data_IF_575774414253
#
_entry.id   IF_575774414253
#
_cell.length_a   1.000
_cell.length_b   1.000
_cell.length_c   1.000
_cell.angle_alpha   90.00
_cell.angle_beta   90.00
_cell.angle_gamma   90.00
#
_symmetry.space_group_name_H-M   'P 1'
#
loop_
_entity.id
_entity.type
_entity.pdbx_description
1 polymer ?
#
# COMPACT_ATOMS: atom_id res chain seq x y z
N UNK A 1 16.52 -31.91 30.91
CA UNK A 1 16.70 -30.49 31.81
C UNK A 1 16.80 -29.35 30.81
N UNK A 2 15.76 -28.86 30.33
CA UNK A 2 15.35 -27.72 29.71
C UNK A 2 16.54 -26.65 29.96
N UNK A 3 17.90 -26.08 29.64
CA UNK A 3 18.67 -24.90 29.63
C UNK A 3 17.44 -23.82 29.87
N UNK A 4 17.61 -23.01 31.23
CA UNK A 4 16.56 -21.68 30.95
C UNK A 4 17.58 -20.82 30.51
N UNK A 5 17.17 -20.26 29.30
CA UNK A 5 17.27 -19.14 28.66
C UNK A 5 17.78 -18.67 29.60
N UNK A 6 19.46 -17.83 29.86
CA UNK A 6 19.56 -16.72 30.61
C UNK A 6 20.15 -15.33 29.66
N UNK A 7 18.84 -14.87 29.30
CA UNK A 7 19.33 -13.37 28.60
C UNK A 7 20.67 -12.66 28.80
N UNK A 8 21.39 -12.68 29.84
CA UNK A 8 22.25 -12.30 30.01
C UNK A 8 23.90 -12.87 29.26
N UNK A 9 23.55 -14.25 28.49
CA UNK A 9 24.35 -14.84 27.83
C UNK A 9 24.60 -14.64 26.54
N UNK A 10 23.46 -13.76 25.81
CA UNK A 10 23.10 -13.60 24.25
C UNK A 10 23.99 -12.45 24.37
N UNK A 11 24.55 -12.09 22.89
CA UNK A 11 25.18 -11.07 22.38
C UNK A 11 24.77 -9.61 22.23
N UNK A 12 25.04 -8.81 23.03
CA UNK A 12 24.26 -7.21 23.48
C UNK A 12 23.97 -7.04 21.91
N UNK A 13 24.72 -6.78 20.70
CA UNK A 13 23.85 -6.16 19.34
C UNK A 13 23.80 -6.91 18.67
N UNK A 14 23.35 -6.83 17.65
CA UNK A 14 22.98 -7.84 16.36
C UNK A 14 22.76 -6.77 15.23
N UNK A 15 23.48 -7.58 13.88
CA UNK A 15 22.83 -6.64 12.72
C UNK A 15 22.70 -7.47 11.93
N UNK A 16 21.29 -7.41 11.00
CA UNK A 16 20.74 -7.91 10.08
C UNK A 16 20.69 -6.63 9.22
N UNK A 17 20.86 -6.75 8.01
CA UNK A 17 21.30 -5.70 7.04
C UNK A 17 20.97 -6.02 5.22
N UNK A 18 20.62 -5.47 4.44
CA UNK A 18 20.08 -5.67 3.25
C UNK A 18 19.12 -4.47 2.00
N UNK A 19 18.74 -4.57 1.19
CA UNK A 19 18.20 -3.39 0.46
C UNK A 19 17.10 -3.46 0.62
N UNK A 20 16.34 -4.43 0.82
CA UNK A 20 14.68 -5.08 1.50
C UNK A 20 13.91 -4.49 0.02
N UNK A 21 14.16 -4.60 -1.62
CA UNK A 21 13.06 -3.35 -2.56
C UNK A 21 12.39 -4.78 -3.24
N UNK A 22 11.39 -4.88 -3.06
CA UNK A 22 10.38 -4.80 -1.71
C UNK A 22 11.25 -5.46 -0.05
N UNK A 23 10.81 -5.62 0.66
CA UNK A 23 10.82 -6.24 2.41
C UNK A 23 9.92 -7.03 1.98
N UNK A 24 10.43 -8.81 2.35
CA UNK A 24 9.59 -10.02 1.65
C UNK A 24 9.79 -10.65 2.76
N UNK A 25 8.80 -11.81 3.18
CA UNK A 25 8.47 -13.10 4.19
C UNK A 25 10.25 -13.39 4.19
N UNK A 26 10.87 -13.55 3.50
CA UNK A 26 12.28 -14.28 3.70
C UNK A 26 12.89 -13.34 4.62
N UNK A 27 12.93 -11.93 4.18
CA UNK A 27 13.53 -11.10 5.28
C UNK A 27 12.86 -10.58 6.62
N UNK A 28 11.32 -11.12 6.63
CA UNK A 28 10.89 -11.31 7.90
C UNK A 28 11.08 -12.18 9.08
N UNK A 29 11.14 -13.34 8.41
CA UNK A 29 11.48 -14.32 8.83
C UNK A 29 13.05 -14.59 9.00
N UNK A 30 13.92 -14.12 8.28
CA UNK A 30 15.36 -13.92 8.97
C UNK A 30 15.35 -12.95 9.97
N UNK A 31 14.83 -11.53 10.06
CA UNK A 31 15.21 -11.00 10.91
C UNK A 31 14.29 -11.17 12.52
N UNK A 32 12.95 -12.15 11.73
CA UNK A 32 12.66 -12.93 13.29
C UNK A 32 13.64 -14.02 14.34
N UNK A 33 14.11 -14.57 13.32
CA UNK A 33 15.16 -15.59 14.06
C UNK A 33 16.52 -14.83 14.68
N UNK A 34 16.67 -13.92 13.70
CA UNK A 34 18.32 -13.00 14.21
C UNK A 34 17.63 -12.53 15.54
N UNK A 35 16.71 -11.86 15.79
CA UNK A 35 15.89 -11.58 17.03
C UNK A 35 16.17 -12.41 18.20
N UNK A 36 15.82 -13.25 17.99
CA UNK A 36 15.78 -14.36 19.12
C UNK A 36 17.12 -14.74 19.78
N UNK A 37 18.12 -14.51 19.02
CA UNK A 37 19.69 -14.55 19.25
C UNK A 37 20.24 -13.35 20.02
N UNK A 38 19.79 -12.07 20.19
CA UNK A 38 20.58 -11.23 20.48
C UNK A 38 19.53 -10.37 21.44
N UNK A 39 20.13 -9.20 22.47
CA UNK A 39 19.75 -8.06 23.25
C UNK A 39 18.71 -7.71 22.34
N UNK A 40 19.61 -6.97 21.52
CA UNK A 40 19.33 -5.98 20.88
C UNK A 40 19.41 -6.09 18.82
N UNK A 41 18.88 -5.78 18.33
CA UNK A 41 18.86 -6.11 16.52
C UNK A 41 18.86 -4.91 15.91
N UNK A 42 19.72 -4.73 15.12
CA UNK A 42 19.45 -3.73 13.99
C UNK A 42 19.18 -4.08 12.50
N UNK A 43 18.25 -3.70 12.06
CA UNK A 43 18.06 -3.88 11.02
C UNK A 43 18.17 -2.67 9.92
N UNK A 44 19.08 -2.89 9.09
CA UNK A 44 19.75 -2.15 8.62
C UNK A 44 19.45 -2.14 7.17
N UNK A 45 18.65 -0.62 6.74
CA UNK A 45 18.25 -0.88 5.37
C UNK A 45 19.56 -0.06 4.56
N UNK A 46 20.21 -0.76 3.78
CA UNK A 46 20.81 -0.21 2.83
C UNK A 46 20.56 0.67 1.52
N UNK A 47 21.03 1.60 1.43
CA UNK A 47 20.05 2.95 0.43
C UNK A 47 21.06 3.23 -0.55
N UNK A 48 21.17 3.41 -1.29
CA UNK A 48 21.59 4.29 -2.76
C UNK A 48 20.55 4.88 -3.64
N UNK A 49 19.76 5.79 -3.81
CA UNK A 49 19.23 6.38 -4.53
C UNK A 49 19.06 6.22 -5.68
N UNK A 50 20.48 6.31 -6.78
CA UNK A 50 20.32 6.00 -8.13
C UNK A 50 20.19 4.14 -8.26
N UNK A 51 20.36 3.70 -7.69
CA UNK A 51 20.77 1.71 -7.69
C UNK A 51 18.96 1.37 -7.21
N UNK A 52 18.36 2.49 -6.37
CA UNK A 52 17.09 1.64 -5.55
C UNK A 52 15.88 2.14 -6.94
N UNK A 53 16.17 3.63 -7.37
CA UNK A 53 15.62 3.90 -8.96
C UNK A 53 15.69 2.80 -10.20
N UNK A 54 17.16 2.35 -10.29
CA UNK A 54 17.60 1.57 -11.76
C UNK A 54 16.61 0.22 -10.95
N UNK A 55 16.81 -0.44 -10.19
CA UNK A 55 16.09 -1.72 -9.76
C UNK A 55 14.66 -1.49 -9.88
N UNK A 56 14.60 -0.53 -9.52
CA UNK A 56 12.60 -0.37 -9.72
C UNK A 56 12.42 0.08 -11.12
N UNK A 57 12.84 1.09 -12.11
CA UNK A 57 12.54 1.09 -13.70
C UNK A 57 12.81 -0.31 -14.24
N UNK A 58 14.11 -0.52 -13.87
CA UNK A 58 14.21 -2.04 -14.86
C UNK A 58 13.38 -3.55 -14.88
N UNK A 59 12.36 -3.65 -13.58
CA UNK A 59 11.83 -4.08 -12.99
C UNK A 59 9.62 -3.43 -13.16
N UNK A 60 9.79 -2.15 -14.23
CA UNK A 60 8.77 -1.62 -14.62
C UNK A 60 7.38 -1.39 -13.40
N UNK A 61 8.53 -1.22 -12.16
CA UNK A 61 7.79 -1.29 -10.95
C UNK A 61 7.82 0.64 -10.31
N UNK A 62 6.53 1.04 -9.65
CA UNK A 62 6.82 2.16 -8.86
C UNK A 62 8.21 2.13 -7.93
N UNK A 63 8.99 3.46 -8.02
CA UNK A 63 10.11 3.60 -7.33
C UNK A 63 9.77 3.69 -5.79
N UNK A 64 10.87 2.36 -4.95
CA UNK A 64 10.37 2.31 -3.43
C UNK A 64 11.53 2.71 -2.89
N UNK A 65 11.12 4.08 -2.51
CA UNK A 65 12.47 4.65 -1.57
C UNK A 65 12.74 4.51 -0.30
N UNK A 66 13.81 4.73 0.24
CA UNK A 66 14.23 4.15 1.55
C UNK A 66 13.36 4.50 2.94
N UNK A 67 12.63 5.82 2.73
CA UNK A 67 11.57 6.07 3.96
C UNK A 67 10.27 4.87 3.68
N UNK A 68 9.89 4.66 3.00
CA UNK A 68 9.02 3.67 2.76
C UNK A 68 9.14 2.54 3.00
N UNK A 69 10.46 1.60 2.92
CA UNK A 69 10.72 0.67 3.18
C UNK A 69 11.14 0.65 4.67
N UNK A 70 11.90 1.52 5.32
CA UNK A 70 11.88 2.32 6.64
C UNK A 70 10.38 2.15 7.27
N UNK A 71 9.48 2.76 7.25
CA UNK A 71 7.61 3.01 7.57
C UNK A 71 7.26 1.46 7.59
N UNK A 72 7.78 0.45 6.47
CA UNK A 72 6.87 -0.41 6.59
C UNK A 72 7.61 -1.40 7.56
N UNK A 73 8.90 -1.80 7.55
CA UNK A 73 9.33 -2.29 8.59
C UNK A 73 9.41 -1.85 10.23
N UNK A 74 9.04 -0.54 10.30
CA UNK A 74 8.93 -0.11 11.92
C UNK A 74 7.42 -0.48 11.91
N UNK A 75 6.52 -0.68 10.80
CA UNK A 75 5.03 -0.59 11.32
C UNK A 75 5.47 -1.87 11.77
N UNK A 76 5.69 -3.07 10.70
CA UNK A 76 5.82 -4.18 10.65
C UNK A 76 6.41 -4.92 12.56
N UNK A 77 7.82 -4.33 13.17
CA UNK A 77 7.88 -4.22 14.55
C UNK A 77 7.74 -3.72 15.28
N UNK A 78 6.50 -2.84 15.40
CA UNK A 78 5.91 -1.88 16.54
C UNK A 78 5.97 -2.40 17.70
N UNK A 79 5.63 -3.79 17.61
CA UNK A 79 5.60 -4.76 18.98
C UNK A 79 7.04 -5.08 19.79
N UNK A 80 8.19 -5.30 18.50
CA UNK A 80 9.07 -5.41 19.32
C UNK A 80 10.07 -4.42 19.62
N UNK A 81 10.41 -4.04 20.49
CA UNK A 81 11.10 -2.56 20.93
C UNK A 81 12.90 -3.05 20.62
N UNK A 82 12.96 -3.94 20.93
CA UNK A 82 14.35 -4.19 20.84
C UNK A 82 14.94 -4.54 19.34
N UNK A 83 13.89 -4.51 18.16
CA UNK A 83 14.17 -4.07 16.93
C UNK A 83 14.30 -2.96 16.71
N UNK A 84 15.89 -2.63 15.68
CA UNK A 84 16.03 -1.08 15.48
C UNK A 84 16.08 -1.24 14.06
N UNK A 85 15.14 0.02 13.19
CA UNK A 85 15.35 0.15 11.94
C UNK A 85 16.31 1.34 11.51
N UNK A 86 17.20 1.34 11.21
CA UNK A 86 18.09 2.12 10.48
C UNK A 86 18.49 2.32 9.23
N UNK A 87 18.52 3.12 8.66
CA UNK A 87 19.27 3.57 7.05
C UNK A 87 20.93 3.36 7.70
N UNK A 88 21.10 2.92 5.94
CA UNK A 88 22.71 3.27 5.86
C UNK A 88 22.67 3.40 4.36
N UNK A 89 23.23 5.13 4.07
CA UNK A 89 23.21 6.17 2.66
C UNK A 89 24.92 5.09 2.27
N UNK A 90 24.64 4.81 1.11
CA UNK A 90 25.83 4.22 0.20
C UNK A 90 25.77 4.84 -0.64
N UNK A 91 25.56 6.26 -0.76
CA UNK A 91 25.50 7.00 -1.89
C UNK A 91 26.80 7.61 -2.19
N UNK A 92 27.44 7.47 -2.93
CA UNK A 92 28.91 7.77 -2.82
C UNK A 92 30.07 6.74 -2.27
N UNK A 93 29.87 5.94 -2.48
CA UNK A 93 30.80 4.75 -2.32
C UNK A 93 30.57 3.57 -3.62
N UNK A 94 31.61 3.21 -3.83
CA UNK A 94 32.01 1.90 -4.55
C UNK A 94 30.77 1.12 -4.55
N UNK A 95 30.30 0.12 -5.40
CA UNK A 95 29.23 -0.79 -5.51
C UNK A 95 30.24 -2.00 -5.42
N UNK A 96 29.93 -3.07 -4.46
CA UNK A 96 30.30 -4.51 -4.06
C UNK A 96 30.84 -4.90 -5.36
N UNK A 97 31.94 -5.65 -5.48
CA UNK A 97 32.47 -6.11 -4.23
C UNK A 97 33.50 -5.08 -3.61
N UNK A 98 33.83 -3.72 -4.04
CA UNK A 98 34.28 -2.57 -3.60
C UNK A 98 33.50 -1.70 -2.55
N UNK A 99 34.48 -1.14 -2.11
CA UNK A 99 33.79 0.16 -1.08
C UNK A 99 33.15 -0.32 0.22
N UNK A 100 34.22 -1.70 0.80
CA UNK A 100 33.93 -2.20 2.33
C UNK A 100 34.27 -1.35 3.11
N UNK A 101 35.65 -0.43 2.67
CA UNK A 101 35.88 0.37 3.73
C UNK A 101 35.30 1.29 4.51
N UNK A 102 34.34 2.17 3.23
CA UNK A 102 33.99 3.06 3.61
C UNK A 102 32.34 2.76 4.02
N UNK A 103 32.21 1.53 3.78
CA UNK A 103 30.90 1.11 4.09
C UNK A 103 30.96 0.07 5.22
N UNK A 104 32.00 0.05 5.95
CA UNK A 104 32.09 -0.27 7.41
C UNK A 104 32.19 0.59 8.51
N UNK A 105 32.57 1.94 8.03
CA UNK A 105 32.86 3.26 8.35
C UNK A 105 31.12 3.36 8.49
N UNK A 106 30.37 3.53 7.78
CA UNK A 106 28.82 3.88 7.71
C UNK A 106 27.95 2.86 8.18
N UNK A 107 28.33 1.66 8.54
CA UNK A 107 27.92 0.82 8.98
C UNK A 107 27.72 0.82 10.93
N UNK A 108 29.25 1.70 10.97
CA UNK A 108 29.61 1.34 12.56
C UNK A 108 28.74 2.96 12.93
N UNK A 109 28.77 3.72 12.10
CA UNK A 109 27.66 5.11 12.49
C UNK A 109 26.42 4.88 12.39
N UNK A 110 26.08 3.86 11.78
CA UNK A 110 24.45 3.69 11.71
C UNK A 110 24.30 2.94 12.94
N UNK A 111 24.56 2.04 13.56
CA UNK A 111 24.38 1.56 14.86
C UNK A 111 25.06 1.83 16.22
N UNK A 112 26.25 2.56 16.15
CA UNK A 112 26.54 3.28 16.90
C UNK A 112 26.66 2.68 18.29
N UNK A 113 27.07 1.34 17.86
CA UNK A 113 27.18 0.57 19.60
C UNK A 113 28.07 -0.26 18.96
N UNK A 114 28.94 -1.32 19.76
CA UNK A 114 29.53 -2.56 19.09
C UNK A 114 28.87 -3.71 18.97
N UNK A 115 29.21 -3.85 17.49
CA UNK A 115 28.09 -5.03 16.72
C UNK A 115 29.35 -6.30 17.66
N UNK A 116 28.44 -7.06 17.88
CA UNK A 116 28.82 -8.41 18.27
C UNK A 116 28.54 -9.58 16.90
N UNK A 117 27.43 -9.49 16.71
CA UNK A 117 26.72 -10.55 15.47
C UNK A 117 26.62 -10.06 14.36
N UNK A 118 26.99 -10.17 13.16
CA UNK A 118 26.20 -10.02 12.01
C UNK A 118 25.40 -11.54 11.67
N UNK A 119 24.24 -10.90 11.40
CA UNK A 119 23.05 -11.77 10.10
C UNK A 119 23.32 -11.62 8.43
N UNK A 120 23.95 -12.66 8.02
CA UNK A 120 23.65 -12.55 6.13
C UNK A 120 22.78 -13.71 5.86
N UNK A 121 22.41 -14.03 4.66
CA UNK A 121 22.40 -14.66 3.97
C UNK A 121 23.08 -15.14 2.91
N UNK A 122 24.07 -14.19 2.52
CA UNK A 122 25.19 -14.22 1.45
C UNK A 122 26.36 -14.91 2.14
N UNK A 123 27.00 -16.16 1.08
CA UNK A 123 28.02 -16.61 1.95
C UNK A 123 29.49 -15.54 1.61
N UNK A 124 29.12 -14.80 0.24
CA UNK A 124 30.36 -14.34 -0.42
C UNK A 124 30.19 -12.81 0.59
N UNK A 125 29.54 -12.53 1.76
CA UNK A 125 29.88 -11.50 2.44
C UNK A 125 31.00 -11.63 3.72
N UNK A 126 30.92 -13.17 4.06
CA UNK A 126 31.47 -13.83 5.72
C UNK A 126 33.10 -13.22 5.26
N UNK A 127 33.70 -13.22 4.34
CA UNK A 127 34.89 -13.13 4.34
C UNK A 127 35.65 -11.51 4.74
N UNK A 128 35.03 -10.79 4.02
CA UNK A 128 35.26 -9.33 4.23
C UNK A 128 34.53 -8.74 5.97
N UNK A 129 32.85 -9.21 6.44
CA UNK A 129 32.82 -9.03 7.51
C UNK A 129 33.72 -9.65 8.77
N UNK A 130 34.22 -10.52 8.28
CA UNK A 130 35.32 -11.24 9.46
C UNK A 130 36.51 -10.60 9.32
N UNK A 131 37.21 -9.75 7.83
CA UNK A 131 38.47 -8.98 7.69
C UNK A 131 38.12 -7.52 8.87
N UNK A 132 36.88 -6.57 8.34
CA UNK A 132 36.57 -5.31 8.78
C UNK A 132 36.29 -5.48 10.55
N UNK A 133 35.38 -6.41 10.65
CA UNK A 133 34.78 -7.18 11.96
C UNK A 133 35.31 -8.16 12.86
N UNK A 134 36.77 -7.80 13.15
CA UNK A 134 37.28 -9.26 13.56
C UNK A 134 36.69 -9.85 14.41
N UNK A 135 36.34 -9.00 15.93
CA UNK A 135 35.34 -9.22 16.79
C UNK A 135 33.80 -9.38 16.79
N UNK A 136 33.05 -9.48 15.82
CA UNK A 136 32.09 -9.93 15.20
C UNK A 136 31.61 -11.54 15.07
N UNK A 137 31.18 -12.18 15.65
CA UNK A 137 30.17 -13.32 14.91
C UNK A 137 29.51 -13.05 13.81
N UNK A 138 29.81 -13.88 12.61
CA UNK A 138 29.23 -13.95 11.63
C UNK A 138 28.36 -15.10 11.23
N UNK A 139 26.76 -15.00 11.59
CA UNK A 139 25.93 -16.19 11.06
C UNK A 139 25.23 -16.22 9.73
N UNK A 140 25.32 -17.23 9.18
CA UNK A 140 24.89 -17.10 7.87
C UNK A 140 23.03 -17.88 8.37
N UNK A 141 22.16 -17.15 7.60
CA UNK A 141 21.00 -17.88 7.66
C UNK A 141 20.45 -18.07 6.17
N UNK A 142 19.98 -19.31 6.08
CA UNK A 142 19.60 -19.96 5.25
C UNK A 142 19.95 -19.23 3.67
N UNK A 143 21.43 -19.63 3.66
CA UNK A 143 22.00 -18.80 2.55
C UNK A 143 21.50 -20.19 0.95
N UNK A 144 20.98 -21.06 1.09
CA UNK A 144 20.77 -21.75 0.06
C UNK A 144 19.64 -21.58 -0.19
N UNK A 145 18.65 -20.50 0.28
CA UNK A 145 17.35 -20.76 0.33
C UNK A 145 16.21 -21.61 0.68
N UNK A 146 16.70 -22.31 1.15
CA UNK A 146 15.69 -24.03 1.33
C UNK A 146 14.75 -23.75 2.38
N UNK A 147 14.72 -22.53 3.46
CA UNK A 147 13.47 -22.50 4.44
C UNK A 147 11.95 -21.70 3.56
N UNK A 148 12.73 -20.50 2.92
CA UNK A 148 12.44 -19.69 2.20
C UNK A 148 11.92 -19.86 0.99
N UNK A 149 12.01 -20.22 -0.29
CA UNK A 149 12.49 -19.99 -1.64
C UNK A 149 12.02 -18.56 -2.24
N UNK A 150 12.28 -17.68 -1.51
CA UNK A 150 11.98 -16.27 -2.10
C UNK A 150 12.75 -15.08 -1.80
N UNK A 151 12.78 -14.28 -3.36
CA UNK A 151 13.37 -13.15 -3.32
C UNK A 151 13.24 -11.78 -3.26
N UNK A 152 13.54 -11.03 -3.68
CA UNK A 152 13.36 -9.39 -3.72
C UNK A 152 12.51 -9.23 -5.25
N UNK A 153 13.86 -9.87 -5.99
CA UNK A 153 13.87 -9.77 -7.57
C UNK A 153 12.80 -10.75 -8.10
N UNK A 154 12.46 -11.96 -7.40
CA UNK A 154 11.20 -12.76 -8.39
C UNK A 154 9.82 -11.98 -7.72
N UNK A 155 9.68 -11.08 -6.44
CA UNK A 155 8.02 -10.04 -6.50
C UNK A 155 8.36 -9.21 -6.95
N UNK A 156 9.34 -8.74 -7.67
CA UNK A 156 9.83 -8.00 -8.81
C UNK A 156 8.88 -8.17 -9.61
N UNK A 157 9.65 -9.25 -10.23
CA UNK A 157 9.53 -9.88 -12.05
C UNK A 157 7.80 -10.44 -12.05
N UNK A 158 7.41 -10.85 -10.57
CA UNK A 158 5.74 -10.68 -10.47
C UNK A 158 5.18 -10.57 -9.57
N UNK A 159 4.67 -9.52 -9.08
CA UNK A 159 4.09 -8.95 -8.11
C UNK A 159 2.65 -9.67 -7.36
N UNK A 160 1.72 -10.10 -8.50
CA UNK A 160 0.67 -10.15 -8.41
C UNK A 160 0.87 -11.78 -7.82
N UNK A 161 1.61 -12.81 -8.40
CA UNK A 161 1.97 -14.22 -8.28
C UNK A 161 2.23 -14.48 -6.89
N UNK A 162 3.61 -13.43 -6.69
CA UNK A 162 3.96 -13.50 -5.27
C UNK A 162 3.94 -12.69 -4.15
N UNK A 163 2.33 -12.16 -4.75
CA UNK A 163 2.03 -11.21 -3.63
C UNK A 163 1.67 -11.65 -1.92
N UNK A 164 1.76 -13.18 -1.35
CA UNK A 164 1.69 -13.50 -0.57
C UNK A 164 3.16 -13.70 0.28
N UNK A 165 4.09 -13.55 -0.47
CA UNK A 165 5.70 -13.27 -0.20
C UNK A 165 6.25 -11.90 0.40
N UNK A 166 5.10 -10.54 -0.07
CA UNK A 166 4.99 -9.75 0.06
C UNK A 166 4.93 -9.10 1.71
N UNK A 167 5.97 -8.43 2.30
CA UNK A 167 5.83 -7.81 3.43
C UNK A 167 3.81 -7.04 3.83
N UNK A 168 3.53 -7.70 4.97
CA UNK A 168 2.25 -6.83 5.22
C UNK A 168 1.71 -5.91 4.82
N UNK A 169 2.72 -4.70 5.92
CA UNK A 169 2.70 -2.92 5.75
C UNK A 169 3.17 -2.50 4.06
N UNK A 170 3.84 -3.38 3.18
CA UNK A 170 4.24 -3.52 1.85
C UNK A 170 3.20 -3.67 0.86
N UNK A 171 2.19 -4.53 1.25
CA UNK A 171 1.10 -4.41 -0.11
C UNK A 171 0.24 -3.55 -0.02
N UNK A 172 -0.34 -2.44 -0.01
CA UNK A 172 -0.93 -1.46 0.03
C UNK A 172 -0.19 -1.18 -1.28
N UNK A 173 0.96 -0.51 -0.96
CA UNK A 173 1.83 -0.20 -1.94
C UNK A 173 1.64 -0.81 -3.58
N UNK A 174 1.40 -1.89 -3.94
CA UNK A 174 0.71 -2.79 -4.70
C UNK A 174 0.10 -2.75 -5.68
N UNK A 175 -0.99 -2.98 -4.69
CA UNK A 175 -2.61 -2.98 -4.83
C UNK A 175 -3.26 -2.20 -6.02
N UNK A 176 -3.61 -2.79 -6.78
CA UNK A 176 -4.65 -2.23 -7.80
C UNK A 176 -5.81 -1.99 -7.11
N UNK A 177 -6.19 -0.64 -7.49
CA UNK A 177 -6.76 0.51 -7.40
C UNK A 177 -8.30 0.42 -8.22
N UNK A 178 -9.39 -0.19 -7.94
CA UNK A 178 -10.71 0.11 -8.71
C UNK A 178 -11.07 0.61 -7.56
N UNK A 179 -11.85 2.31 -8.64
CA UNK A 179 -12.97 3.10 -8.30
C UNK A 179 -13.75 2.88 -8.92
N UNK A 180 -15.75 2.28 -8.36
CA UNK A 180 -16.39 2.19 -9.16
C UNK A 180 -17.85 3.96 -8.63
N UNK A 181 -17.88 4.21 -9.65
CA UNK A 181 -18.03 5.80 -9.84
C UNK A 181 -19.50 5.47 -10.54
N UNK A 182 -20.46 6.95 -10.01
CA UNK A 182 -21.92 7.04 -11.01
C UNK A 182 -22.61 7.54 -10.51
N UNK A 183 -23.98 8.31 -11.18
CA UNK A 183 -25.01 8.59 -10.36
C UNK A 183 -25.34 7.64 -9.25
N UNK A 184 -26.38 8.18 -8.86
CA UNK A 184 -27.57 7.46 -7.80
C UNK A 184 -28.45 6.51 -8.63
N UNK A 185 -28.67 5.43 -7.29
CA UNK A 185 -29.24 4.12 -8.18
C UNK A 185 -28.92 3.29 -9.31
N UNK A 186 -27.31 3.80 -9.57
CA UNK A 186 -26.66 2.97 -10.76
C UNK A 186 -25.90 1.70 -10.28
N UNK A 187 -26.63 1.16 -9.13
CA UNK A 187 -26.12 -0.26 -8.46
C UNK A 187 -24.62 -0.39 -8.00
N UNK A 188 -23.51 1.03 -7.48
CA UNK A 188 -22.67 1.07 -7.01
C UNK A 188 -21.86 -0.09 -6.24
N UNK A 189 -22.72 0.52 -4.99
CA UNK A 189 -22.73 -0.32 -3.78
C UNK A 189 -22.84 -1.67 -3.86
N UNK A 190 -23.55 -2.03 -4.47
CA UNK A 190 -24.19 -3.51 -5.46
C UNK A 190 -22.78 -3.96 -5.57
N UNK A 191 -22.55 -3.59 -6.66
CA UNK A 191 -21.25 -4.37 -7.28
C UNK A 191 -19.99 -4.36 -6.96
N UNK A 192 -19.90 -3.40 -6.21
CA UNK A 192 -18.58 -2.74 -5.15
C UNK A 192 -18.33 -4.16 -4.14
N UNK A 193 -19.78 -4.50 -3.49
CA UNK A 193 -19.55 -5.64 -2.62
C UNK A 193 -19.63 -6.52 -3.42
N UNK A 194 -19.77 -7.41 -4.46
CA UNK A 194 -19.78 -8.52 -4.79
C UNK A 194 -18.58 -8.46 -5.65
N UNK A 195 -18.07 -7.67 -6.41
CA UNK A 195 -16.65 -7.70 -6.51
C UNK A 195 -15.47 -8.02 -5.37
N UNK A 196 -15.92 -7.45 -4.65
CA UNK A 196 -14.78 -7.64 -3.47
C UNK A 196 -15.58 -8.86 -2.79
N UNK A 197 -16.24 -9.39 -2.24
CA UNK A 197 -16.48 -10.73 -2.23
C UNK A 197 -15.71 -12.24 -3.61
N UNK A 198 -15.84 -11.42 -4.79
CA UNK A 198 -15.50 -12.45 -5.53
C UNK A 198 -14.00 -12.47 -5.50
N UNK A 199 -13.24 -11.33 -5.06
CA UNK A 199 -12.04 -11.18 -5.36
C UNK A 199 -11.49 -11.57 -3.93
N UNK A 200 -12.27 -12.01 -2.78
CA UNK A 200 -11.87 -12.50 -1.60
C UNK A 200 -11.13 -11.12 -1.07
N UNK A 201 -11.13 -9.82 -1.53
CA UNK A 201 -10.47 -8.33 -0.67
C UNK A 201 -11.49 -7.67 -0.09
N UNK A 202 -10.76 -6.15 0.30
CA UNK A 202 -11.82 -5.05 1.10
C UNK A 202 -12.11 -4.17 0.08
N UNK A 203 -13.08 -3.27 0.47
CA UNK A 203 -13.35 -2.44 -0.18
C UNK A 203 -13.83 -1.15 0.99
N UNK A 204 -13.81 -0.07 -0.12
CA UNK A 204 -13.94 1.17 0.74
C UNK A 204 -15.38 1.25 0.40
N UNK A 205 -16.00 1.87 1.43
CA UNK A 205 -17.69 2.55 1.77
C UNK A 205 -17.56 3.91 1.08
N UNK A 206 -18.95 3.49 0.51
CA UNK A 206 -19.22 5.37 0.34
C UNK A 206 -19.52 6.04 1.80
N UNK A 207 -18.77 7.40 2.37
CA UNK A 207 -19.09 8.04 3.51
C UNK A 207 -20.24 9.01 3.33
N UNK A 208 -20.79 9.60 2.41
CA UNK A 208 -21.51 10.43 2.34
C UNK A 208 -22.92 10.03 2.93
N UNK A 209 -23.12 8.78 2.13
CA UNK A 209 -25.21 8.62 2.96
C UNK A 209 -24.50 7.90 4.26
N UNK A 210 -23.52 7.53 4.99
CA UNK A 210 -23.54 7.19 6.52
C UNK A 210 -23.29 8.16 7.20
N UNK A 211 -22.94 9.50 7.03
CA UNK A 211 -22.58 10.71 7.13
C UNK A 211 -24.06 10.97 7.55
N UNK A 212 -24.88 11.34 6.48
CA UNK A 212 -25.91 12.11 7.32
C UNK A 212 -27.17 11.08 7.43
N UNK A 213 -27.31 9.53 7.59
CA UNK A 213 -27.99 9.59 8.25
C UNK A 213 -27.74 9.59 9.68
N UNK A 214 -26.35 9.21 9.97
CA UNK A 214 -25.86 9.29 11.30
C UNK A 214 -25.76 10.45 12.16
N UNK A 215 -25.24 11.63 11.47
CA UNK A 215 -25.08 13.06 12.49
C UNK A 215 -26.48 13.96 11.24
N UNK A 216 -27.18 14.06 10.05
CA UNK A 216 -27.95 14.99 9.63
C UNK A 216 -29.29 14.45 9.83
N UNK A 217 -29.67 13.14 10.19
CA UNK A 217 -30.98 12.41 10.87
C UNK A 217 -31.04 12.23 9.30
N UNK A 218 -30.33 11.71 8.36
CA UNK A 218 -31.19 11.73 6.90
C UNK A 218 -31.24 13.13 6.04
N UNK A 219 -31.50 14.13 6.50
CA UNK A 219 -31.48 15.00 6.08
C UNK A 219 -30.82 15.72 4.65
N UNK A 220 -30.43 15.70 3.63
CA UNK A 220 -29.23 16.05 2.86
C UNK A 220 -29.71 17.42 2.50
N UNK A 221 -30.54 17.92 2.33
CA UNK A 221 -30.63 19.91 3.07
C UNK A 221 -29.84 20.46 3.42
N UNK A 222 -29.62 20.11 4.57
CA UNK A 222 -28.99 20.92 5.60
C UNK A 222 -27.20 20.75 5.86
N UNK A 223 -26.94 19.88 4.90
CA UNK A 223 -25.53 19.97 4.59
C UNK A 223 -24.28 21.48 4.70
N UNK A 224 -23.65 21.61 5.81
CA UNK A 224 -22.41 22.84 5.35
C UNK A 224 -21.47 22.70 4.62
N UNK A 225 -20.52 23.62 4.26
CA UNK A 225 -19.20 22.94 3.51
C UNK A 225 -18.62 22.15 4.88
N UNK A 226 -18.24 22.38 6.13
CA UNK A 226 -17.92 21.86 6.87
C UNK A 226 -18.35 20.30 6.70
N UNK A 227 -19.51 19.80 6.71
CA UNK A 227 -19.61 18.36 6.91
C UNK A 227 -19.15 17.43 5.20
N UNK A 228 -19.01 18.81 4.08
CA UNK A 228 -18.31 17.75 3.24
C UNK A 228 -16.79 17.97 2.93
N UNK A 229 -16.27 18.58 3.89
CA UNK A 229 -14.63 18.31 4.46
C UNK A 229 -14.54 17.26 5.21
N UNK A 230 -15.55 16.75 6.12
CA UNK A 230 -15.69 16.04 7.35
C UNK A 230 -15.61 14.84 6.27
N UNK A 231 -16.66 14.17 5.46
CA UNK A 231 -16.82 13.33 4.36
C UNK A 231 -15.44 12.94 3.41
N UNK A 232 -14.99 14.16 2.90
CA UNK A 232 -13.85 13.92 2.32
C UNK A 232 -12.72 13.69 3.03
N UNK A 233 -12.51 13.86 4.07
CA UNK A 233 -11.44 12.96 5.57
C UNK A 233 -11.75 11.73 5.54
N UNK A 234 -13.18 11.50 6.53
CA UNK A 234 -13.34 10.26 6.27
C UNK A 234 -12.90 9.24 5.12
N UNK A 235 -13.25 9.78 4.28
CA UNK A 235 -13.37 8.48 2.97
C UNK A 235 -11.57 8.29 2.65
N UNK A 236 -10.80 9.75 3.12
CA UNK A 236 -9.34 9.01 2.86
C UNK A 236 -8.58 8.14 3.58
N UNK A 237 -9.62 7.90 5.03
CA UNK A 237 -9.40 7.51 6.36
C UNK A 237 -9.66 5.68 5.86
N UNK A 238 -11.23 5.95 5.60
CA UNK A 238 -11.61 4.93 5.32
C UNK A 238 -10.77 4.07 3.92
N UNK A 239 -10.44 4.36 3.12
CA UNK A 239 -10.04 4.10 2.23
C UNK A 239 -8.66 3.44 1.85
N UNK A 240 -7.85 4.01 3.01
CA UNK A 240 -6.20 3.93 3.49
C UNK A 240 -6.68 2.65 4.71
N UNK A 241 -7.73 2.07 5.81
CA UNK A 241 -7.96 1.14 5.86
C UNK A 241 -8.31 0.03 5.19
N UNK A 242 -9.36 0.14 4.08
CA UNK A 242 -9.17 -0.97 2.93
C UNK A 242 -8.18 -1.53 2.20
N UNK A 243 -7.34 -0.07 1.82
CA UNK A 243 -6.37 -0.84 1.21
C UNK A 243 -5.41 -1.56 2.47
N UNK A 244 -5.56 -1.33 3.24
CA UNK A 244 -4.43 -2.52 4.45
C UNK A 244 -5.00 -3.68 4.58
N UNK A 245 -6.01 -4.02 4.19
CA UNK A 245 -6.84 -5.37 4.21
C UNK A 245 -6.82 -5.63 3.16
N UNK A 246 -6.37 -5.21 2.49
CA UNK A 246 -6.60 -6.40 0.29
C UNK A 246 -5.88 -7.01 0.37
N UNK A 247 -6.36 -8.21 -0.64
CA UNK A 247 -5.91 -9.05 -1.03
C UNK A 247 -5.88 -8.62 -3.04
N UNK A 248 -4.34 -8.30 -3.01
CA UNK A 248 -4.02 -7.65 -4.78
C UNK A 248 -4.65 -6.46 -5.06
N UNK A 249 -6.12 -6.26 -4.79
CA UNK A 249 -6.75 -5.24 -4.96
C UNK A 249 -7.97 -4.83 -4.53
N UNK A 250 -8.31 -3.43 -4.16
CA UNK A 250 -9.01 -2.80 -3.58
C UNK A 250 -10.03 -2.29 -4.87
N UNK A 251 -11.16 -2.55 -3.82
CA UNK A 251 -12.54 -1.70 -4.59
C UNK A 251 -12.67 -0.41 -3.81
N UNK A 252 -12.97 0.37 -4.39
CA UNK A 252 -13.65 2.41 -3.66
C UNK A 252 -15.29 2.10 -4.44
N UNK A 253 -16.37 2.31 -3.12
CA UNK A 253 -17.29 2.69 -3.68
C UNK A 253 -17.63 4.48 -3.81
N UNK A 254 -17.29 5.02 -4.12
CA UNK A 254 -17.16 6.63 -4.43
C UNK A 254 -15.95 7.16 -4.45
N UNK A 255 -15.69 8.09 -4.52
CA UNK A 255 -14.28 9.17 -4.13
C UNK A 255 -14.57 10.79 -3.92
N UNK A 256 -13.59 11.72 -3.50
CA UNK A 256 -14.07 12.64 -3.17
C UNK A 256 -14.40 13.58 -4.51
N UNK A 257 -14.15 13.15 -5.87
CA UNK A 257 -14.90 13.65 -6.88
C UNK A 257 -16.09 13.89 -6.78
N UNK A 258 -16.55 13.00 -6.76
CA UNK A 258 -18.50 12.83 -6.40
C UNK A 258 -18.37 13.15 -4.70
N UNK A 259 -18.08 13.61 -4.03
CA UNK A 259 -17.90 14.37 -2.68
C UNK A 259 -17.85 15.87 -3.60
N UNK A 260 -17.04 16.04 -4.13
CA UNK A 260 -17.32 17.78 -4.74
C UNK A 260 -17.76 17.94 -5.74
N UNK A 261 -19.01 16.80 -6.21
CA UNK A 261 -20.15 17.16 -7.19
C UNK A 261 -21.09 17.54 -6.50
N UNK A 262 -21.35 16.95 -5.21
CA UNK A 262 -22.58 17.30 -4.36
C UNK A 262 -22.32 18.06 -3.41
N UNK A 263 -21.07 18.72 -3.30
CA UNK A 263 -21.00 20.10 -2.37
C UNK A 263 -21.08 21.63 -3.25
N UNK A 264 -20.32 21.42 -4.43
CA UNK A 264 -21.09 21.95 -5.34
C UNK A 264 -22.46 22.27 -5.62
N UNK A 265 -23.22 21.20 -5.51
CA UNK A 265 -24.59 21.14 -5.78
C UNK A 265 -25.28 21.82 -4.72
N UNK A 266 -25.04 21.69 -3.48
CA UNK A 266 -25.67 21.89 -2.54
C UNK A 266 -25.31 23.38 -2.00
N UNK A 267 -23.68 23.55 -2.21
CA UNK A 267 -23.35 24.88 -1.67
C UNK A 267 -23.23 25.84 -2.95
N UNK A 268 -23.13 26.04 -4.10
CA UNK A 268 -23.02 26.49 -4.65
C UNK A 268 -22.04 27.29 -5.64
N UNK A 269 -21.05 26.31 -4.79
CA UNK A 269 -19.13 26.77 -5.31
C UNK A 269 -18.72 25.45 -4.65
N UNK A 270 -17.21 25.08 -5.19
CA UNK A 270 -16.40 24.39 -4.79
C UNK A 270 -15.77 24.61 -3.63
N UNK A 271 -16.38 23.30 -2.76
CA UNK A 271 -15.13 23.06 -1.43
C UNK A 271 -13.72 22.64 -1.86
N UNK A 272 -12.77 23.36 -1.04
CA UNK A 272 -11.21 23.41 -1.37
C UNK A 272 -10.72 22.41 -0.47
N UNK A 273 -11.38 21.97 0.60
CA UNK A 273 -10.81 20.89 1.55
C UNK A 273 -10.61 19.53 0.53
N UNK A 274 -12.16 19.48 0.00
CA UNK A 274 -12.92 18.34 -0.87
C UNK A 274 -11.96 18.01 -1.90
N UNK A 275 -11.55 19.34 -2.50
CA UNK A 275 -10.95 19.42 -4.15
C UNK A 275 -9.30 19.05 -3.67
N UNK A 276 -8.53 19.00 -2.58
CA UNK A 276 -7.35 18.92 -1.99
C UNK A 276 -7.36 17.29 -1.34
N UNK A 277 -8.84 16.54 -1.53
CA UNK A 277 -8.30 15.20 -1.18
C UNK A 277 -8.74 14.28 -2.62
N UNK A 278 -9.03 15.01 -3.66
CA UNK A 278 -8.74 14.30 -5.45
C UNK A 278 -7.86 14.01 -5.52
N UNK A 279 -6.88 12.74 -6.18
CA UNK A 279 -6.25 12.68 -6.53
C UNK A 279 -6.15 11.52 -7.53
N UNK A 280 -6.13 11.89 -8.73
CA UNK A 280 -6.33 11.55 -10.11
C UNK A 280 -5.20 10.36 -10.30
N UNK A 281 -4.43 9.81 -9.74
CA UNK A 281 -3.08 9.47 -9.42
C UNK A 281 -3.42 7.92 -9.17
N UNK A 282 -4.60 7.99 -8.05
CA UNK A 282 -4.88 7.26 -6.80
C UNK A 282 -5.09 5.66 -7.06
N UNK A 283 -6.33 5.99 -8.52
CA UNK A 283 -6.62 4.85 -9.19
C UNK A 283 -5.97 4.21 -10.50
N UNK A 284 -6.08 2.70 -10.68
CA UNK A 284 -5.54 2.22 -11.74
C UNK A 284 -6.67 2.10 -12.70
N UNK A 285 -8.09 1.99 -13.10
CA UNK A 285 -9.27 2.42 -13.64
C UNK A 285 -10.06 2.75 -12.76
N UNK A 286 -10.70 3.67 -13.07
CA UNK A 286 -12.42 4.38 -12.94
C UNK A 286 -13.62 3.88 -13.48
N UNK A 287 -14.19 2.85 -13.17
CA UNK A 287 -15.28 2.06 -13.65
C UNK A 287 -16.69 3.10 -13.07
N UNK A 288 -17.22 4.51 -14.74
CA UNK A 288 -18.07 4.79 -14.28
C UNK A 288 -19.57 4.35 -15.00
N UNK A 289 -20.25 3.82 -14.05
CA UNK A 289 -21.61 3.34 -14.38
C UNK A 289 -22.45 4.13 -14.77
N UNK A 290 -23.01 3.87 -16.12
CA UNK A 290 -24.11 4.64 -16.74
C UNK A 290 -25.34 4.43 -15.67
N UNK A 291 -26.50 5.47 -16.00
CA UNK A 291 -27.68 5.16 -15.11
C UNK A 291 -28.64 4.86 -15.77
N UNK A 292 -28.27 3.67 -16.98
CA UNK A 292 -28.94 2.82 -17.92
C UNK A 292 -30.24 2.04 -17.34
N UNK A 293 -30.11 1.45 -15.33
CA UNK A 293 -30.50 0.72 -14.76
C UNK A 293 -31.89 1.54 -14.13
N UNK A 294 -33.04 0.63 -13.88
CA UNK A 294 -34.31 1.26 -13.24
C UNK A 294 -33.77 1.83 -11.90
N UNK A 295 -34.33 3.03 -12.05
CA UNK A 295 -34.17 3.86 -10.58
C UNK A 295 -35.30 2.97 -9.38
N UNK A 296 -34.65 2.96 -7.66
CA UNK A 296 -34.76 2.14 -6.84
C UNK A 296 -35.35 3.31 -6.28
N UNK A 297 -35.92 3.68 -5.28
CA UNK A 297 -36.31 4.54 -4.48
C UNK A 297 -36.03 3.74 -3.31
N UNK A 298 -35.01 4.54 -2.32
CA UNK A 298 -34.40 3.87 -0.81
C UNK A 298 -34.91 5.41 0.20
N UNK A 299 -35.90 5.91 0.09
CA UNK A 299 -35.78 6.95 0.49
C UNK A 299 -34.97 8.17 1.12
N UNK A 300 -33.73 8.32 0.18
CA UNK A 300 -32.54 8.82 0.28
C UNK A 300 -32.45 9.56 -0.87
N UNK A 301 -33.18 9.43 -2.16
CA UNK A 301 -32.26 9.01 -3.41
C UNK A 301 -33.38 10.95 -4.03
N UNK A 302 -32.71 11.68 -4.46
CA UNK A 302 -33.29 13.25 -4.90
C UNK A 302 -33.60 13.18 -6.62
N UNK A 303 -33.25 12.23 -7.08
CA UNK A 303 -33.24 12.14 -8.85
C UNK A 303 -33.73 10.67 -9.41
N UNK A 304 -34.92 10.50 -9.48
CA UNK A 304 -35.63 9.24 -10.12
C UNK A 304 -35.87 10.33 -11.62
N UNK A 305 -35.52 11.37 -12.22
CA UNK A 305 -35.54 12.06 -13.14
C UNK A 305 -34.49 11.88 -14.54
N UNK A 306 -35.04 10.70 -15.37
CA UNK A 306 -33.61 10.05 -15.78
C UNK A 306 -32.56 10.91 -16.88
N UNK A 307 -33.53 12.27 -17.04
CA UNK A 307 -32.28 13.35 -17.72
C UNK A 307 -31.36 13.57 -17.01
N UNK A 308 -31.81 14.19 -15.40
CA UNK A 308 -31.30 14.48 -14.25
C UNK A 308 -30.02 14.00 -14.30
N UNK A 309 -30.33 12.46 -14.02
CA UNK A 309 -29.10 11.01 -14.17
C UNK A 309 -28.10 10.88 -14.89
N UNK A 310 -29.01 11.46 -16.60
CA UNK A 310 -27.53 11.47 -17.30
C UNK A 310 -27.02 12.64 -17.77
N UNK A 311 -27.26 13.84 -16.80
CA UNK A 311 -26.77 15.14 -16.89
C UNK A 311 -25.49 14.96 -15.99
N UNK A 312 -25.87 14.32 -14.81
CA UNK A 312 -25.10 14.05 -13.57
C UNK A 312 -23.91 13.41 -14.47
N UNK A 313 -24.21 11.78 -14.94
CA UNK A 313 -23.13 10.94 -15.75
C UNK A 313 -22.02 12.03 -16.36
N UNK A 314 -22.53 12.51 -17.31
CA UNK A 314 -22.25 13.43 -18.24
C UNK A 314 -21.10 14.16 -17.65
N UNK A 315 -21.44 15.01 -16.54
CA UNK A 315 -21.04 15.81 -15.66
C UNK A 315 -19.39 15.21 -14.83
N UNK A 316 -19.94 13.90 -14.20
CA UNK A 316 -19.03 13.34 -13.33
C UNK A 316 -17.69 12.73 -14.58
N UNK A 317 -18.37 12.43 -15.45
CA UNK A 317 -17.62 11.82 -16.04
C UNK A 317 -16.61 13.00 -16.86
N UNK A 318 -16.82 13.78 -16.63
CA UNK A 318 -15.85 15.21 -17.54
C UNK A 318 -15.27 15.75 -15.91
N UNK A 319 -15.42 15.68 -15.21
CA UNK A 319 -14.92 15.72 -13.54
C UNK A 319 -13.65 15.48 -13.42
N UNK A 320 -13.84 13.86 -14.00
CA UNK A 320 -12.79 13.22 -14.08
C UNK A 320 -11.96 13.09 -14.85
N UNK A 321 -12.26 13.56 -16.33
CA UNK A 321 -11.19 13.85 -17.58
C UNK A 321 -10.51 15.16 -17.05
N UNK A 322 -11.04 16.08 -16.92
CA UNK A 322 -10.55 17.25 -16.50
C UNK A 322 -9.55 17.16 -15.19
N UNK A 323 -9.45 16.27 -14.71
CA UNK A 323 -8.75 16.25 -13.71
C UNK A 323 -7.54 15.44 -14.27
N UNK A 324 -7.32 15.05 -14.97
CA UNK A 324 -6.71 13.79 -15.25
C UNK A 324 -6.60 12.42 -14.92
N UNK A 325 -7.48 11.93 -14.51
CA UNK A 325 -7.84 10.69 -14.40
C UNK A 325 -7.20 9.62 -15.64
N UNK A 326 -7.03 8.72 -15.35
CA UNK A 326 -6.36 7.48 -16.11
C UNK A 326 -7.04 6.60 -16.32
N UNK A 327 -7.52 5.91 -17.37
CA UNK A 327 -8.10 4.98 -17.68
C UNK A 327 -9.87 5.30 -16.80
N UNK A 328 -10.54 6.08 -17.28
CA UNK A 328 -11.96 6.50 -17.25
C UNK A 328 -12.93 4.91 -18.29
N UNK A 329 -13.46 4.25 -17.73
CA UNK A 329 -14.37 3.25 -18.17
C UNK A 329 -15.63 3.15 -17.98
N UNK A 330 -16.38 3.62 -19.42
CA UNK A 330 -18.13 3.57 -18.48
C UNK A 330 -18.31 1.88 -19.16
N UNK A 331 -19.45 1.76 -18.04
CA UNK A 331 -20.40 0.28 -18.29
C UNK A 331 -21.48 0.35 -18.05
N UNK A 332 -21.99 -0.22 -18.79
CA UNK A 332 -23.41 0.30 -19.05
C UNK A 332 -24.32 -1.68 -18.91
N UNK A 333 -25.68 -1.37 -19.24
CA UNK A 333 -26.21 -2.74 -19.25
C UNK A 333 -27.11 -3.37 -17.97
N UNK A 334 -26.59 -4.59 -18.22
CA UNK A 334 -28.01 -5.14 -16.73
C UNK A 334 -27.05 -5.26 -15.71
N UNK A 335 -27.62 -6.23 -14.70
CA UNK A 335 -26.29 -6.14 -13.42
C UNK A 335 -25.31 -7.28 -13.98
N UNK A 336 -25.87 -8.34 -14.58
CA UNK A 336 -24.39 -9.56 -14.92
C UNK A 336 -23.84 -8.88 -16.17
N UNK A 337 -24.35 -8.20 -16.95
CA UNK A 337 -23.21 -7.71 -18.13
C UNK A 337 -22.74 -6.44 -17.92
N UNK A 338 -22.92 -5.87 -16.53
CA UNK A 338 -21.72 -4.89 -15.69
C UNK A 338 -20.99 -5.83 -14.96
N UNK A 339 -21.25 -6.76 -14.36
CA UNK A 339 -20.09 -7.76 -13.60
C UNK A 339 -19.25 -8.28 -14.66
N UNK A 340 -20.04 -8.59 -15.01
CA UNK A 340 -18.99 -9.72 -16.28
C UNK A 340 -17.78 -8.55 -17.03
N UNK A 341 -18.46 -7.56 -17.66
CA UNK A 341 -17.66 -6.32 -17.73
C UNK A 341 -16.34 -5.52 -17.10
N UNK A 342 -16.74 -5.89 -15.73
CA UNK A 342 -16.07 -5.01 -14.11
C UNK A 342 -14.77 -6.33 -14.50
N UNK A 343 -15.14 -7.45 -14.32
CA UNK A 343 -14.34 -8.53 -14.00
C UNK A 343 -13.17 -8.66 -15.08
N UNK A 344 -13.48 -8.98 -16.32
CA UNK A 344 -12.67 -8.59 -17.42
C UNK A 344 -11.46 -7.75 -17.52
N UNK A 345 -12.16 -6.51 -17.10
CA UNK A 345 -11.14 -5.26 -16.39
C UNK A 345 -10.15 -5.44 -15.52
N UNK A 346 -10.69 -6.20 -14.48
CA UNK A 346 -9.68 -6.47 -13.12
C UNK A 346 -9.28 -7.86 -13.65
N UNK A 347 -9.02 -8.86 -13.95
CA UNK A 347 -8.92 -9.74 -14.40
C UNK A 347 -7.79 -9.35 -15.65
N UNK A 348 -7.89 -8.59 -16.51
CA UNK A 348 -6.64 -7.84 -16.74
C UNK A 348 -5.24 -6.97 -16.27
N UNK A 349 -6.17 -6.26 -15.19
CA UNK A 349 -5.29 -5.21 -14.64
C UNK A 349 -4.67 -6.32 -13.12
N UNK A 350 -4.52 -7.94 -12.74
CA UNK A 350 -4.38 -8.35 -12.01
C UNK A 350 -3.21 -9.96 -12.91
N UNK A 351 -3.21 -9.88 -14.11
CA UNK A 351 -1.91 -10.11 -15.21
C UNK A 351 -0.72 -9.50 -14.90
#
# INVERSE_FOLDING_TARGET
MSKIFNLNDMPKVGVFFGKMIPPTRGHLTAILNAATQVQKLYVVISDNVNRTKRICDEAGIKEIPVNLRMQWLKQEFQDMPHIKVVKLDETGIPEYPNGWTEWTKLMQEAVNEEINVFFCGEKEYVENLNKYFPNAIVRLFDPNRTNYDISATRIREDIMSNWNHILGPARPFFAKRVLIAGSESCGKTTLTKALAKLYCTSWSEEVGRYYAQRYLGGDETIFTDNDFARIARQQLEQDYEALRNCNKICFFDTDPTVTQYYSTLYMGHKNLEVESAINPTKYDVVILLKPDVEWVDDGQRLNGDQEKREELHNRLKYMYLERGFKNVVEVSGDYNERLTAIINIVDDLLK
#
